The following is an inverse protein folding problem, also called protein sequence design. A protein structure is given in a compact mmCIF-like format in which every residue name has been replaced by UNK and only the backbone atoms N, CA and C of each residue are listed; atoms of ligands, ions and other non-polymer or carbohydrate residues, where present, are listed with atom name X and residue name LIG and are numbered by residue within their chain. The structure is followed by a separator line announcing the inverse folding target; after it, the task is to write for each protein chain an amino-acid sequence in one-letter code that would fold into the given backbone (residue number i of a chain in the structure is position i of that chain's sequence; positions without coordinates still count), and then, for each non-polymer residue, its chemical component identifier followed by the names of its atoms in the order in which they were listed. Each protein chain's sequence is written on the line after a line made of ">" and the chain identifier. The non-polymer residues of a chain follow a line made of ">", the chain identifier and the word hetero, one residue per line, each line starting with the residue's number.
data_IF_921773489200
#
_entry.id   IF_921773489200
#
_cell.length_a   1.000
_cell.length_b   1.000
_cell.length_c   1.000
_cell.angle_alpha   90.00
_cell.angle_beta   90.00
_cell.angle_gamma   90.00
#
_symmetry.space_group_name_H-M   'P 1'
#
loop_
_entity.id
_entity.type
_entity.pdbx_description
1 polymer ?
#
# COMPACT_ATOMS: atom_id res chain seq x y z
N UNK A 1 12.44 0.78 8.25
CA UNK A 1 11.80 0.45 6.75
C UNK A 1 12.13 1.30 5.86
N UNK A 2 12.77 0.60 4.48
CA UNK A 2 13.28 2.36 3.55
C UNK A 2 12.14 2.37 3.24
N UNK A 3 11.97 3.92 2.30
CA UNK A 3 10.85 4.11 1.67
C UNK A 3 10.78 3.22 0.59
N UNK A 4 11.70 2.56 -0.26
CA UNK A 4 11.33 1.70 -0.94
C UNK A 4 10.61 -0.04 -0.91
N UNK A 5 11.00 0.06 0.27
CA UNK A 5 10.10 -1.52 0.66
C UNK A 5 8.60 -0.98 1.05
N UNK A 6 8.16 0.39 1.58
CA UNK A 6 6.74 1.15 1.32
C UNK A 6 6.28 1.45 -0.10
N UNK A 7 7.02 1.59 -0.79
CA UNK A 7 6.33 1.88 -2.70
C UNK A 7 6.39 0.60 -2.93
N UNK A 8 6.98 -0.70 -2.51
CA UNK A 8 6.86 -1.95 -3.17
C UNK A 8 5.59 -2.57 -2.77
N UNK A 9 5.40 -2.34 -1.23
CA UNK A 9 3.79 -2.71 -0.69
C UNK A 9 2.66 -2.14 -0.96
N UNK A 10 2.77 -0.54 -1.40
CA UNK A 10 1.69 0.52 -1.71
C UNK A 10 1.34 -0.69 -3.34
N UNK A 11 2.17 -0.82 -4.11
CA UNK A 11 2.41 -1.29 -5.67
C UNK A 11 1.69 -2.75 -5.41
N UNK A 12 2.25 -3.01 -4.25
CA UNK A 12 1.77 -5.17 -4.40
C UNK A 12 0.36 -4.37 -4.01
N UNK A 13 -0.14 -3.94 -3.24
CA UNK A 13 -1.74 -4.21 -2.75
C UNK A 13 -2.84 -3.13 -4.24
N UNK A 14 -2.18 -2.31 -4.59
CA UNK A 14 -2.82 -1.92 -5.79
C UNK A 14 -2.38 -2.72 -7.29
N UNK A 15 -1.72 -3.43 -6.92
CA UNK A 15 -1.81 -4.82 -7.87
C UNK A 15 -3.33 -5.56 -7.64
N UNK A 16 -3.54 -6.34 -6.28
CA UNK A 16 -4.23 -6.76 -5.80
C UNK A 16 -5.85 -6.22 -5.95
N UNK A 17 -5.80 -4.94 -5.58
CA UNK A 17 -7.11 -4.06 -6.19
C UNK A 17 -7.61 -4.38 -7.50
N UNK A 18 -6.58 -5.00 -8.34
CA UNK A 18 -7.46 -4.68 -9.94
C UNK A 18 -7.76 -3.31 -10.70
N UNK A 19 -7.23 -3.91 -12.12
CA UNK A 19 -7.64 -2.76 -13.05
C UNK A 19 -6.28 -1.66 -13.62
N UNK A 20 -5.63 -1.92 -13.83
CA UNK A 20 -5.01 -1.20 -14.66
C UNK A 20 -3.31 -1.68 -14.95
N UNK A 21 -2.87 -1.83 -16.53
CA UNK A 21 -1.35 -2.23 -16.90
C UNK A 21 -0.19 -2.14 -16.22
N UNK A 22 -0.78 -0.77 -15.13
CA UNK A 22 0.50 -0.30 -14.31
C UNK A 22 0.45 -0.20 -12.88
N UNK A 23 0.26 -0.80 -11.97
CA UNK A 23 0.33 -0.40 -10.02
C UNK A 23 1.26 0.46 -10.17
N UNK A 24 1.84 0.95 -10.28
CA UNK A 24 2.63 2.13 -9.90
C UNK A 24 1.95 3.66 -10.27
N UNK A 25 1.29 2.99 -11.41
CA UNK A 25 0.54 4.53 -12.15
C UNK A 25 -0.68 4.87 -11.59
N UNK A 26 -1.17 3.43 -11.19
CA UNK A 26 -2.41 3.39 -9.96
C UNK A 26 -2.22 3.95 -8.81
N UNK A 27 -1.16 3.87 -8.21
CA UNK A 27 -0.88 4.02 -7.00
C UNK A 27 -0.68 5.82 -7.14
N UNK A 28 0.43 6.46 -7.97
CA UNK A 28 0.12 7.86 -8.23
C UNK A 28 -1.08 8.33 -8.58
N UNK A 29 -2.07 7.88 -9.54
CA UNK A 29 -3.50 8.41 -9.62
C UNK A 29 -4.43 7.95 -8.62
N UNK A 30 -3.92 7.53 -7.45
CA UNK A 30 -4.28 7.18 -6.00
C UNK A 30 -3.69 8.39 -5.03
N UNK A 31 -3.02 8.97 -5.47
CA UNK A 31 -2.16 9.71 -4.51
C UNK A 31 -1.32 9.41 -3.67
N UNK A 32 -1.12 8.15 -3.67
CA UNK A 32 -0.47 6.99 -2.59
C UNK A 32 1.59 7.25 -2.57
N UNK A 33 1.72 7.21 -4.14
CA UNK A 33 2.77 7.95 -4.48
C UNK A 33 3.28 8.75 -5.38
N UNK A 34 4.22 9.59 -5.26
CA UNK A 34 4.16 11.13 -5.79
C UNK A 34 4.83 10.76 -7.15
N UNK A 35 5.23 12.25 -7.80
CA UNK A 35 5.55 11.69 -9.05
C UNK A 35 7.79 10.85 -9.22
N UNK A 36 7.56 10.87 -8.10
CA UNK A 36 9.40 10.65 -7.51
C UNK A 36 9.59 9.38 -7.47
N UNK A 37 8.15 8.49 -7.85
CA UNK A 37 8.23 6.96 -7.23
C UNK A 37 8.30 6.86 -5.61
N UNK A 38 7.93 7.91 -4.65
CA UNK A 38 8.52 7.77 -3.22
C UNK A 38 6.69 7.96 -2.47
N UNK A 39 6.86 6.82 -1.51
CA UNK A 39 5.53 6.91 -0.55
C UNK A 39 4.81 8.06 -0.28
N UNK A 40 3.65 8.58 -0.63
CA UNK A 40 3.28 10.11 0.41
C UNK A 40 3.08 10.12 1.68
N UNK A 41 2.50 10.44 2.61
CA UNK A 41 2.16 10.41 4.16
C UNK A 41 0.71 10.10 3.35
N UNK A 42 -0.29 9.68 2.96
CA UNK A 42 -1.73 9.22 2.04
C UNK A 42 -0.95 7.74 2.09
N UNK A 43 -0.47 7.14 1.14
CA UNK A 43 0.89 5.80 0.86
C UNK A 43 0.97 4.82 2.25
N UNK A 44 1.39 6.34 2.96
CA UNK A 44 2.27 5.71 4.15
C UNK A 44 1.04 5.37 5.44
N UNK A 45 0.04 6.24 5.49
CA UNK A 45 -1.07 6.22 5.65
C UNK A 45 -1.98 4.66 5.60
N UNK A 46 -2.24 4.47 4.37
CA UNK A 46 -2.44 3.11 3.91
C UNK A 46 -1.77 1.66 4.37
N UNK A 47 -0.51 1.97 4.23
CA UNK A 47 0.14 0.49 5.16
C UNK A 47 0.47 0.80 6.44
N UNK A 48 -0.05 1.56 6.91
CA UNK A 48 -0.52 1.28 8.44
C UNK A 48 -1.31 0.99 9.08
N UNK A 49 -2.51 1.21 8.02
CA UNK A 49 -3.80 0.73 8.57
C UNK A 49 -3.95 -1.08 8.02
N UNK A 50 -3.32 -1.32 6.77
CA UNK A 50 -3.31 -2.18 6.31
C UNK A 50 -2.31 -3.64 7.68
N UNK A 51 -1.14 -2.88 7.96
CA UNK A 51 -0.56 -3.90 8.79
C UNK A 51 -1.47 -3.74 10.39
N UNK A 52 -2.40 -3.00 10.81
CA UNK A 52 -3.10 -2.86 11.78
C UNK A 52 -4.31 -4.29 11.25
N UNK A 53 -4.98 -3.69 10.48
CA UNK A 53 -6.00 -4.64 10.07
C UNK A 53 -4.99 -6.22 10.15
N UNK A 54 -4.29 -6.25 9.59
CA UNK A 54 -3.31 -7.57 9.38
C UNK A 54 -3.34 -8.29 11.04
N UNK A 55 -2.93 -7.77 12.05
CA UNK A 55 -2.65 -7.57 13.52
C UNK A 55 -3.90 -8.02 14.27
N UNK A 56 -5.48 -7.08 13.44
CA UNK A 56 -6.70 -7.59 14.09
C UNK A 56 -7.17 -8.57 13.72
N UNK A 57 -7.00 -8.83 12.32
CA UNK A 57 -7.26 -10.39 11.77
C UNK A 57 -6.69 -11.82 12.10
N UNK A 58 -5.72 -11.91 12.35
CA UNK A 58 -4.48 -12.57 13.07
C UNK A 58 -5.26 -12.80 14.42
N UNK A 59 -5.87 -12.10 15.25
CA UNK A 59 -6.35 -12.02 16.35
C UNK A 59 -7.91 -12.45 16.16
N UNK A 60 -8.55 -12.76 15.36
CA UNK A 60 -9.61 -12.97 14.75
C UNK A 60 -9.88 -14.51 14.50
N UNK A 61 -9.08 -15.36 14.34
CA UNK A 61 -8.82 -16.41 13.67
C UNK A 61 -8.28 -17.67 15.04
N UNK A 62 -8.28 -16.68 16.34
CA UNK A 62 -8.06 -17.93 17.42
C UNK A 62 -9.28 -17.58 18.73
N UNK A 63 -10.20 -16.99 18.44
CA UNK A 63 -11.10 -16.78 19.32
C UNK A 63 -12.23 -17.92 18.80
#
# INVERSE_FOLDING_TARGET
>A
MSPDDLTMQIVAFTSQCGHGADPAKAAQARGWIDEAGRPTKDGQALIAALREQSRYGAYRLVG
#
